data_IF_302289132594
#
_entry.id   IF_302289132594
#
_cell.length_a   1.000
_cell.length_b   1.000
_cell.length_c   1.000
_cell.angle_alpha   90.00
_cell.angle_beta   90.00
_cell.angle_gamma   90.00
#
_symmetry.space_group_name_H-M   'P 1'
#
loop_
_entity.id
_entity.type
_entity.pdbx_description
1 polymer ?
#
# COMPACT_ATOMS: atom_id res chain seq x y z
N UNK A 1 -18.61 -15.00 -1.57
CA UNK A 1 -18.38 -15.20 -2.51
C UNK A 1 -16.82 -16.17 -2.52
N UNK A 2 -17.40 -17.57 -3.23
CA UNK A 2 -16.32 -18.25 -3.45
C UNK A 2 -15.94 -18.49 -4.84
N UNK A 3 -14.27 -18.36 -5.39
CA UNK A 3 -13.85 -18.68 -6.95
C UNK A 3 -13.18 -19.72 -6.96
N UNK A 4 -13.76 -20.90 -7.63
CA UNK A 4 -12.76 -22.14 -8.13
C UNK A 4 -11.73 -21.61 -9.45
N UNK A 5 -10.47 -22.37 -9.10
CA UNK A 5 -9.99 -22.08 -10.14
C UNK A 5 -9.17 -23.43 -10.27
N UNK A 6 -9.43 -24.54 -11.31
CA UNK A 6 -8.64 -26.08 -12.22
C UNK A 6 -7.36 -25.20 -12.46
N UNK A 7 -5.92 -26.38 -12.09
CA UNK A 7 -4.53 -26.01 -12.06
C UNK A 7 -4.69 -27.14 -12.55
N UNK A 8 -4.61 -27.56 -13.96
CA UNK A 8 -3.29 -28.37 -14.19
C UNK A 8 -2.32 -28.58 -14.53
N UNK A 9 -1.42 -29.68 -13.34
CA UNK A 9 0.00 -29.68 -13.69
C UNK A 9 0.51 -30.59 -14.23
N UNK A 10 1.58 -30.53 -15.28
CA UNK A 10 2.62 -31.16 -15.87
C UNK A 10 2.77 -32.35 -14.81
N UNK A 11 2.96 -33.85 -15.38
CA UNK A 11 3.41 -35.16 -14.90
C UNK A 11 4.66 -34.73 -13.79
N UNK A 12 5.90 -34.03 -14.63
CA UNK A 12 7.07 -33.49 -13.68
C UNK A 12 7.05 -32.80 -12.92
N UNK A 13 6.49 -31.81 -12.94
CA UNK A 13 6.11 -30.66 -11.66
C UNK A 13 5.89 -31.48 -10.41
N UNK A 14 4.80 -32.25 -11.11
CA UNK A 14 3.33 -33.13 -9.96
C UNK A 14 4.87 -33.67 -9.20
N UNK A 15 5.98 -34.61 -9.82
CA UNK A 15 6.67 -35.49 -9.25
C UNK A 15 8.07 -34.43 -8.68
N UNK A 16 8.45 -33.30 -8.76
CA UNK A 16 9.17 -32.90 -8.70
C UNK A 16 8.45 -31.98 -6.78
N UNK A 17 7.46 -32.23 -6.76
CA UNK A 17 6.84 -31.17 -5.62
C UNK A 17 6.24 -32.38 -4.53
N UNK A 18 6.12 -33.95 -5.10
CA UNK A 18 5.78 -34.87 -4.20
C UNK A 18 6.81 -34.73 -2.75
N UNK A 19 8.44 -35.27 -3.02
CA UNK A 19 9.24 -34.85 -1.75
C UNK A 19 8.99 -33.90 -1.14
N UNK A 20 8.53 -33.06 -1.26
CA UNK A 20 8.53 -31.47 -0.34
C UNK A 20 6.81 -31.66 -0.19
N UNK A 21 5.60 -32.27 -0.47
CA UNK A 21 4.78 -32.56 0.21
C UNK A 21 4.82 -33.37 1.48
N UNK A 22 5.77 -34.24 1.21
CA UNK A 22 5.93 -35.44 2.04
C UNK A 22 6.91 -35.01 3.60
N UNK A 23 7.75 -33.92 2.99
CA UNK A 23 8.35 -33.07 3.92
C UNK A 23 7.90 -32.54 4.73
N UNK A 24 6.72 -31.52 4.38
CA UNK A 24 5.96 -30.67 4.90
C UNK A 24 4.24 -31.51 5.64
N UNK A 25 4.67 -32.63 5.54
CA UNK A 25 3.75 -33.98 6.02
C UNK A 25 1.96 -33.17 5.51
N UNK A 26 2.06 -32.59 4.07
CA UNK A 26 0.91 -32.81 3.45
C UNK A 26 0.93 -33.00 1.88
N UNK A 27 -0.98 -33.36 1.60
CA UNK A 27 -0.47 -33.36 -0.06
C UNK A 27 -0.28 -32.34 -1.04
N UNK A 28 0.20 -32.38 -2.47
CA UNK A 28 0.62 -31.90 -3.18
C UNK A 28 -0.66 -30.69 -3.29
N UNK A 29 -1.60 -31.14 -3.63
CA UNK A 29 -2.64 -29.64 -4.06
C UNK A 29 -2.24 -28.09 -2.76
N UNK A 30 -2.41 -29.32 -1.86
CA UNK A 30 -2.67 -28.26 -0.45
C UNK A 30 -1.16 -26.97 -0.43
N UNK A 31 -0.09 -28.24 -0.55
CA UNK A 31 1.02 -27.05 -0.98
C UNK A 31 1.02 -26.19 -1.82
N UNK A 32 0.37 -26.49 -2.69
CA UNK A 32 0.20 -25.15 -3.93
C UNK A 32 -0.54 -24.14 -3.85
N UNK A 33 -1.66 -24.57 -2.73
CA UNK A 33 -2.57 -24.09 -2.38
C UNK A 33 -2.13 -23.09 -1.25
N UNK A 34 -1.02 -23.48 -0.69
CA UNK A 34 -0.52 -22.16 0.30
C UNK A 34 0.39 -21.55 -0.36
N UNK A 35 1.47 -21.99 -1.13
CA UNK A 35 2.53 -21.52 -2.11
C UNK A 35 1.69 -20.14 -2.73
N UNK A 36 0.53 -20.50 -3.84
CA UNK A 36 -0.47 -19.26 -4.53
C UNK A 36 -0.89 -18.32 -3.51
N UNK A 37 -1.58 -18.73 -2.37
CA UNK A 37 -2.00 -17.99 -1.10
C UNK A 37 -1.18 -16.84 -1.09
N UNK A 38 0.06 -17.78 -0.54
CA UNK A 38 1.48 -16.32 0.13
C UNK A 38 1.51 -15.55 -1.05
N UNK A 39 1.83 -16.20 -2.09
CA UNK A 39 2.27 -14.85 -3.28
C UNK A 39 1.35 -14.35 -4.19
N UNK A 40 -0.14 -14.14 -3.52
CA UNK A 40 -1.14 -13.23 -3.59
C UNK A 40 -1.19 -12.24 -2.62
N UNK A 41 -1.01 -12.86 -1.31
CA UNK A 41 -1.16 -12.15 -0.11
C UNK A 41 0.50 -10.75 -0.40
N UNK A 42 1.36 -11.67 -0.91
CA UNK A 42 2.23 -10.39 -0.94
C UNK A 42 2.50 -9.81 -2.36
N UNK A 43 1.77 -9.91 -2.83
CA UNK A 43 1.49 -8.82 -4.55
C UNK A 43 0.54 -8.07 -3.63
N UNK A 44 -0.71 -8.25 -2.85
CA UNK A 44 -1.60 -7.31 -2.53
C UNK A 44 -1.04 -6.60 -1.10
N UNK A 45 0.05 -7.00 -0.37
CA UNK A 45 0.49 -5.96 0.59
C UNK A 45 1.84 -5.21 -0.16
N UNK A 46 2.35 -5.73 -1.70
CA UNK A 46 3.28 -4.94 -2.66
C UNK A 46 2.23 -3.38 -3.09
N UNK A 47 1.27 -4.42 -3.44
CA UNK A 47 -0.33 -2.92 -3.86
C UNK A 47 0.07 -2.27 -3.16
N UNK A 48 -0.46 -2.51 -1.66
CA UNK A 48 -0.48 -1.53 -0.90
C UNK A 48 0.34 -0.33 0.00
N UNK A 49 1.96 -1.09 -0.66
CA UNK A 49 2.86 -0.45 -0.10
C UNK A 49 3.04 0.81 -1.01
N UNK A 50 3.14 0.23 -2.52
CA UNK A 50 2.94 1.14 -3.46
C UNK A 50 1.95 2.10 -3.41
N UNK A 51 0.45 1.91 -3.19
CA UNK A 51 -0.49 3.15 -2.96
C UNK A 51 -0.16 3.89 -1.97
N UNK A 52 0.75 3.70 -0.84
CA UNK A 52 0.76 4.30 0.28
C UNK A 52 1.89 5.18 0.05
N UNK A 53 3.29 5.09 -1.31
CA UNK A 53 4.33 5.91 -1.09
C UNK A 53 4.02 6.56 -2.05
N UNK A 54 2.85 6.30 -3.18
CA UNK A 54 2.01 6.92 -4.03
C UNK A 54 1.08 8.41 -3.80
N UNK A 55 0.66 7.98 -2.60
CA UNK A 55 0.06 9.15 -1.73
C UNK A 55 0.79 10.10 -0.81
N UNK A 56 1.79 9.21 -0.49
CA UNK A 56 3.13 10.31 0.52
C UNK A 56 3.71 11.00 -0.23
N UNK A 57 4.18 10.77 -1.71
CA UNK A 57 4.62 11.47 -2.81
C UNK A 57 3.49 12.87 -3.13
N UNK A 58 2.48 12.39 -3.37
CA UNK A 58 1.63 13.15 -3.83
C UNK A 58 1.00 14.62 -2.37
N UNK A 59 1.43 13.95 -1.18
CA UNK A 59 1.00 14.77 0.16
C UNK A 59 2.38 15.68 -0.39
N UNK A 60 3.78 15.15 -0.29
CA UNK A 60 4.82 15.81 0.03
C UNK A 60 5.04 17.12 -1.24
N UNK A 61 4.63 16.70 -2.59
CA UNK A 61 4.88 17.93 -3.89
C UNK A 61 3.65 18.74 -3.45
N UNK A 62 2.08 18.28 -2.93
CA UNK A 62 1.47 19.40 -3.05
C UNK A 62 1.91 20.25 -1.63
N UNK A 63 2.20 19.35 -0.48
CA UNK A 63 2.99 20.56 0.36
C UNK A 63 4.41 21.22 -0.15
N UNK A 64 5.16 21.16 -0.86
CA UNK A 64 6.00 21.74 -1.78
C UNK A 64 5.10 23.34 -2.30
N UNK A 65 3.78 23.18 -2.82
CA UNK A 65 3.24 23.96 -3.70
C UNK A 65 2.82 24.92 -2.61
N UNK A 66 2.87 24.64 -1.31
CA UNK A 66 2.51 25.96 0.12
C UNK A 66 1.10 25.21 0.20
N UNK A 67 0.23 24.26 -0.01
CA UNK A 67 -1.24 23.54 0.32
C UNK A 67 -0.89 23.52 1.85
N UNK A 68 -2.38 23.58 2.02
CA UNK A 68 -2.42 23.48 3.54
C UNK A 68 -2.77 21.73 3.22
N UNK A 69 -2.83 21.23 4.58
CA UNK A 69 -3.46 20.11 5.01
C UNK A 69 -4.79 19.84 4.93
N UNK A 70 -6.19 20.84 5.03
CA UNK A 70 -7.21 20.43 4.62
C UNK A 70 -7.41 20.78 3.23
N UNK A 71 -6.69 21.45 2.23
CA UNK A 71 -6.25 21.72 1.00
C UNK A 71 -5.79 20.50 0.37
N UNK A 72 -4.55 19.92 0.61
CA UNK A 72 -4.39 18.66 0.24
C UNK A 72 -5.30 17.67 0.16
N UNK A 73 -5.67 17.55 1.63
CA UNK A 73 -7.06 16.37 2.20
C UNK A 73 -8.57 16.35 0.63
N UNK A 74 -8.82 17.87 0.82
CA UNK A 74 -10.03 17.64 0.01
C UNK A 74 -9.33 17.43 -1.50
N UNK A 75 -8.61 17.48 -1.94
CA UNK A 75 -7.83 17.00 -3.48
C UNK A 75 -7.59 15.73 -3.19
N UNK A 76 -6.88 14.61 -2.56
CA UNK A 76 -6.93 13.68 -2.51
C UNK A 76 -8.08 12.77 -1.93
N UNK A 77 -9.25 13.25 -1.60
CA UNK A 77 -10.01 12.48 -0.65
C UNK A 77 -9.78 12.12 0.76
N UNK A 78 -8.93 12.56 1.50
CA UNK A 78 -8.31 12.23 2.36
C UNK A 78 -8.51 13.00 3.95
N UNK A 79 -8.83 12.69 5.13
CA UNK A 79 -9.24 13.43 6.11
C UNK A 79 -7.86 14.63 6.33
N UNK A 80 -7.77 15.29 6.52
CA UNK A 80 -6.75 16.46 7.29
C UNK A 80 -5.89 15.65 7.96
N UNK A 81 -6.20 15.36 9.04
CA UNK A 81 -5.68 14.15 10.17
C UNK A 81 -4.78 12.97 9.52
N UNK A 82 -5.33 12.90 8.41
CA UNK A 82 -4.37 11.23 8.08
C UNK A 82 -3.52 12.10 6.96
N UNK A 83 -3.69 13.09 6.35
CA UNK A 83 -2.69 14.32 5.26
C UNK A 83 -1.87 14.42 6.55
N UNK A 84 -1.82 15.39 7.61
CA UNK A 84 -1.15 15.67 9.24
C UNK A 84 0.11 14.83 9.58
N UNK A 85 -0.78 13.72 10.02
CA UNK A 85 -0.06 12.28 9.94
C UNK A 85 1.33 11.78 9.22
N UNK A 86 0.76 12.09 8.39
CA UNK A 86 1.71 11.32 6.67
C UNK A 86 2.87 12.66 6.84
N UNK A 87 2.33 13.89 6.87
CA UNK A 87 3.23 14.98 6.90
C UNK A 87 4.14 15.27 8.33
N UNK A 88 4.15 14.58 9.24
CA UNK A 88 4.38 14.64 10.47
C UNK A 88 5.86 13.21 10.03
N UNK A 89 5.08 12.43 9.49
CA UNK A 89 6.06 11.43 9.29
C UNK A 89 6.98 11.61 8.18
N UNK A 90 6.87 12.21 7.45
CA UNK A 90 7.89 12.42 6.47
C UNK A 90 8.57 13.93 6.94
N UNK A 91 8.48 14.45 7.60
CA UNK A 91 9.30 15.28 8.61
C UNK A 91 8.75 17.18 7.70
N UNK A 92 7.72 17.33 6.95
CA UNK A 92 7.54 18.05 6.23
C UNK A 92 6.81 19.65 7.36
N UNK A 93 6.63 20.81 7.10
CA UNK A 93 6.41 21.55 7.13
C UNK A 93 5.28 21.88 7.53
N UNK A 94 4.31 22.34 9.09
CA UNK A 94 3.12 22.50 9.19
C UNK A 94 2.57 23.87 8.48
N UNK A 95 1.78 23.86 7.60
CA UNK A 95 1.05 25.09 7.23
C UNK A 95 -0.77 25.54 7.41
N UNK A 96 -0.32 26.13 8.78
CA UNK A 96 -1.38 27.38 9.30
C UNK A 96 -1.65 28.16 8.42
N UNK A 97 -3.34 28.23 7.78
CA UNK A 97 -3.54 29.50 7.27
C UNK A 97 -3.58 30.91 7.91
N UNK A 98 -3.12 30.60 9.29
CA UNK A 98 -2.91 31.74 10.84
C UNK A 98 -1.71 32.78 10.29
N UNK A 99 -0.75 31.82 9.39
CA UNK A 99 0.57 32.59 9.15
C UNK A 99 0.26 33.69 8.06
N UNK A 100 -0.42 33.20 7.25
CA UNK A 100 -0.64 34.25 5.63
C UNK A 100 -0.87 35.50 6.23
N UNK A 101 -2.50 35.45 6.66
CA UNK A 101 -2.73 36.91 7.49
C UNK A 101 -1.83 37.67 8.17
N UNK A 102 -1.51 36.99 8.85
CA UNK A 102 0.15 38.01 9.54
C UNK A 102 1.33 38.49 8.60
N UNK A 103 0.98 38.09 7.42
CA UNK A 103 2.27 38.67 6.35
C UNK A 103 1.79 39.08 5.31
N UNK A 104 0.54 39.32 5.13
CA UNK A 104 -0.72 40.31 4.29
C UNK A 104 -0.96 41.17 5.18
N UNK A 105 -0.80 41.28 6.16
CA UNK A 105 -1.25 42.47 7.09
C UNK A 105 -0.04 43.22 7.19
N UNK A 106 1.05 43.08 6.73
CA UNK A 106 2.89 43.82 7.11
C UNK A 106 2.79 44.27 5.88
N UNK A 107 2.21 44.03 4.89
CA UNK A 107 2.35 45.04 3.55
C UNK A 107 1.71 45.86 2.89
#
# INVERSE_FOLDING_TARGET
MSVHVGIELPNDVYRALVPQAERCDTQVPKLIALGVTNSVRGVTAAAGRHDRELRDAAIAVLNGQLWTDNRIAGALGLSPSSVGSVRERLGLPKRSTTGRRKREQAA
#
